data_IF_921462516327
#
_entry.id   IF_921462516327
#
_cell.length_a   1.000
_cell.length_b   1.000
_cell.length_c   1.000
_cell.angle_alpha   90.00
_cell.angle_beta   90.00
_cell.angle_gamma   90.00
#
_symmetry.space_group_name_H-M   'P 1'
#
loop_
_entity.id
_entity.type
_entity.pdbx_description
1 polymer ?
#
# COMPACT_ATOMS: atom_id res chain seq x y z
N UNK A 1 9.28 1.87 -11.50
CA UNK A 1 8.27 1.59 -10.49
C UNK A 1 8.98 0.39 -9.99
N UNK A 2 9.13 0.56 -8.40
CA UNK A 2 9.46 -0.83 -8.24
C UNK A 2 7.97 -0.86 -6.06
N UNK A 3 7.37 -2.21 -6.25
CA UNK A 3 6.47 -2.73 -5.24
C UNK A 3 7.47 -2.15 -3.41
N UNK A 4 6.59 -2.75 -2.45
CA UNK A 4 6.85 -2.67 -1.19
C UNK A 4 7.35 -3.96 -0.78
N UNK A 5 6.78 -5.32 -1.98
CA UNK A 5 7.38 -6.10 -1.74
C UNK A 5 8.39 -6.14 -1.89
N UNK A 6 9.07 -5.75 -3.02
CA UNK A 6 10.57 -5.70 -3.41
C UNK A 6 11.43 -4.85 -1.99
N UNK A 7 10.93 -3.97 -2.12
CA UNK A 7 11.46 -2.78 -1.23
C UNK A 7 12.21 -3.24 0.41
N UNK A 8 11.25 -4.10 0.95
CA UNK A 8 11.06 -4.75 1.65
C UNK A 8 11.86 -6.11 1.60
N UNK A 9 12.06 -6.46 1.15
CA UNK A 9 12.46 -8.08 0.63
C UNK A 9 11.52 -9.13 1.30
N UNK A 10 10.33 -8.76 0.95
CA UNK A 10 9.20 -9.57 1.33
C UNK A 10 9.57 -11.09 1.09
N UNK A 11 9.27 -12.29 1.81
CA UNK A 11 8.81 -13.22 1.53
C UNK A 11 7.14 -13.97 0.42
N UNK A 12 6.33 -13.02 1.20
CA UNK A 12 5.08 -13.53 1.09
C UNK A 12 4.54 -11.91 1.14
N UNK A 13 3.53 -11.71 0.04
CA UNK A 13 3.40 -10.51 -0.39
C UNK A 13 1.74 -9.66 1.03
N UNK A 14 1.22 -10.47 1.48
CA UNK A 14 0.61 -10.69 2.35
C UNK A 14 1.05 -10.40 4.18
N UNK A 15 2.54 -11.02 4.24
CA UNK A 15 3.19 -11.06 5.52
C UNK A 15 3.88 -9.55 5.48
N UNK A 16 3.55 -8.66 6.15
CA UNK A 16 3.64 -7.13 6.61
C UNK A 16 2.40 -6.59 7.00
N UNK A 17 2.88 -5.36 7.80
CA UNK A 17 1.78 -4.26 8.11
C UNK A 17 1.65 -3.18 7.65
N UNK A 18 0.43 -2.45 7.60
CA UNK A 18 0.25 -0.91 7.22
C UNK A 18 1.90 0.32 7.74
N UNK A 19 2.08 -0.28 8.87
CA UNK A 19 3.09 0.17 9.94
C UNK A 19 4.46 0.24 9.14
N UNK A 20 5.03 -0.96 8.55
CA UNK A 20 6.03 -1.13 7.92
C UNK A 20 6.08 -0.64 6.69
N UNK A 21 5.30 -0.33 5.82
CA UNK A 21 5.08 0.43 4.05
C UNK A 21 5.20 2.03 4.76
N UNK A 22 4.09 2.53 6.18
CA UNK A 22 4.76 3.64 6.18
C UNK A 22 6.09 3.87 6.69
N UNK A 23 6.70 3.15 7.25
CA UNK A 23 8.18 3.24 7.76
C UNK A 23 9.22 3.16 6.22
N UNK A 24 8.66 2.47 5.43
CA UNK A 24 9.34 2.21 3.73
C UNK A 24 9.33 3.85 3.25
N UNK A 25 8.04 4.19 3.11
CA UNK A 25 7.74 5.47 2.10
C UNK A 25 8.32 6.34 3.32
N UNK A 26 8.48 6.73 4.45
CA UNK A 26 9.20 7.51 5.46
C UNK A 26 11.14 7.24 5.04
N UNK A 27 11.20 6.20 4.62
CA UNK A 27 12.70 6.09 4.63
C UNK A 27 13.30 6.29 2.93
N UNK A 28 12.31 6.24 1.60
CA UNK A 28 12.65 6.01 0.73
C UNK A 28 11.68 6.85 -0.05
N UNK A 29 10.75 8.01 0.02
CA UNK A 29 10.54 8.86 -0.21
C UNK A 29 11.03 9.88 -0.27
N UNK A 30 11.24 10.77 -1.79
CA UNK A 30 11.74 12.34 -1.55
C UNK A 30 10.72 12.75 -1.01
N UNK A 31 9.47 13.18 -0.90
CA UNK A 31 8.08 13.35 -0.65
C UNK A 31 7.27 12.98 0.51
N UNK A 32 8.13 12.52 1.46
CA UNK A 32 7.73 11.18 2.89
C UNK A 32 6.17 12.04 3.26
N UNK A 33 6.45 13.26 4.10
CA UNK A 33 5.38 13.81 4.34
C UNK A 33 4.19 13.68 3.77
N UNK A 34 4.23 14.31 2.53
CA UNK A 34 2.70 14.10 1.83
C UNK A 34 2.33 12.81 1.15
N UNK A 35 3.64 11.63 0.85
CA UNK A 35 3.58 10.19 0.68
C UNK A 35 3.15 9.23 2.29
N UNK A 36 2.88 10.12 2.55
CA UNK A 36 2.44 9.18 4.13
C UNK A 36 0.92 10.05 4.48
N UNK A 37 0.84 10.79 4.21
CA UNK A 37 -0.62 11.18 4.56
C UNK A 37 -1.33 10.59 3.16
N UNK A 38 -1.36 10.60 1.96
CA UNK A 38 -1.64 10.30 0.73
C UNK A 38 -1.95 8.62 0.98
N UNK A 39 -1.19 8.03 1.58
CA UNK A 39 -0.92 6.69 2.18
C UNK A 39 -1.79 6.42 3.46
N UNK A 40 -1.64 7.14 4.20
CA UNK A 40 -3.19 7.15 5.30
C UNK A 40 -4.27 7.15 4.68
N UNK A 41 -4.61 8.10 3.65
CA UNK A 41 -5.94 8.30 2.85
C UNK A 41 -6.50 7.27 2.18
N UNK A 42 -5.53 6.83 1.48
CA UNK A 42 -5.40 5.22 0.89
C UNK A 42 -5.74 3.96 1.34
N UNK A 43 -5.77 4.34 3.08
CA UNK A 43 -6.10 2.95 3.92
C UNK A 43 -7.33 3.36 4.15
N UNK A 44 -7.75 4.73 4.76
CA UNK A 44 -8.80 5.32 5.13
C UNK A 44 -10.01 4.39 3.79
N UNK A 45 -9.88 5.09 2.55
CA UNK A 45 -9.85 4.87 1.53
C UNK A 45 -10.25 2.93 1.13
N UNK A 46 -9.52 2.52 1.12
CA UNK A 46 -9.35 0.82 1.08
C UNK A 46 -10.54 0.55 2.09
N UNK A 47 -10.30 0.87 3.53
CA UNK A 47 -11.38 0.43 4.20
C UNK A 47 -12.89 0.85 4.03
N UNK A 48 -12.88 2.19 3.81
CA UNK A 48 -14.20 2.36 3.74
C UNK A 48 -14.75 1.75 2.02
N UNK A 49 -14.47 1.00 1.04
CA UNK A 49 -14.94 1.03 -0.02
C UNK A 49 -14.53 -0.46 -0.12
N UNK A 50 -14.40 -1.40 1.30
CA UNK A 50 -14.40 -2.87 1.69
C UNK A 50 -13.15 -3.59 0.68
N UNK A 51 -12.12 -2.57 -0.03
CA UNK A 51 -10.89 -3.43 -0.87
C UNK A 51 -10.03 -3.99 0.51
N UNK A 52 -10.12 -4.85 0.62
CA UNK A 52 -9.10 -5.95 2.00
C UNK A 52 -8.21 -7.04 1.05
N UNK A 53 -8.22 -6.25 0.18
CA UNK A 53 -6.76 -6.83 -0.68
C UNK A 53 -5.54 -6.22 -0.85
N UNK A 54 -5.58 -4.98 -0.36
CA UNK A 54 -4.46 -4.30 -0.61
C UNK A 54 -3.04 -4.85 0.44
N UNK A 55 -2.40 -5.44 -0.68
CA UNK A 55 -0.84 -6.17 -0.11
C UNK A 55 0.20 -5.55 -0.73
N UNK A 56 1.37 -5.88 -0.07
CA UNK A 56 2.65 -5.39 -0.69
C UNK A 56 2.66 -5.00 -2.14
N UNK A 57 2.38 -5.56 -2.63
CA UNK A 57 2.85 -5.42 -3.93
C UNK A 57 1.37 -4.01 -4.83
N UNK A 58 0.76 -3.71 -3.85
CA UNK A 58 -0.55 -2.97 -4.62
C UNK A 58 0.36 -1.54 -3.86
N UNK A 59 1.19 -1.44 -3.39
CA UNK A 59 1.84 -0.18 -2.75
C UNK A 59 3.32 0.10 -3.71
N UNK A 60 3.42 1.02 -3.88
CA UNK A 60 4.82 0.64 -5.01
C UNK A 60 5.66 2.49 -5.25
N UNK A 61 6.83 2.74 -5.11
CA UNK A 61 7.52 3.84 -5.03
C UNK A 61 7.55 4.10 -7.08
N UNK A 62 7.58 5.33 -7.36
CA UNK A 62 7.70 5.98 -9.15
C UNK A 62 9.09 6.57 -9.11
N UNK A 63 10.05 6.20 -9.71
CA UNK A 63 11.08 7.03 -9.98
C UNK A 63 10.65 8.17 -10.93
N UNK A 64 11.03 9.18 -10.55
CA UNK A 64 10.56 10.60 -11.74
C UNK A 64 12.06 11.68 -11.49
N UNK A 65 12.63 12.38 -12.70
CA UNK A 65 13.64 12.91 -12.47
C UNK A 65 14.88 12.79 -11.27
N UNK A 66 15.49 11.62 -10.99
CA UNK A 66 16.22 10.63 -9.73
C UNK A 66 15.30 10.73 -8.29
N UNK A 67 13.97 10.98 -8.40
CA UNK A 67 13.46 11.33 -6.70
C UNK A 67 12.08 9.89 -6.79
N UNK A 68 11.86 9.42 -5.85
CA UNK A 68 11.37 8.94 -5.65
C UNK A 68 10.15 8.83 -4.78
N UNK A 69 8.96 8.89 -5.39
CA UNK A 69 7.82 9.42 -4.14
C UNK A 69 6.93 8.08 -4.56
N UNK A 70 5.75 7.98 -3.79
CA UNK A 70 4.69 6.79 -4.18
C UNK A 70 4.02 7.32 -5.00
N UNK A 71 3.72 6.14 -6.25
CA UNK A 71 2.62 5.83 -6.83
C UNK A 71 1.30 6.40 -7.07
N UNK A 72 0.86 7.30 -7.79
CA UNK A 72 -0.74 7.27 -7.84
C UNK A 72 -1.33 5.11 -7.43
N UNK A 73 -2.66 5.34 -6.91
CA UNK A 73 -2.85 4.28 -6.64
C UNK A 73 -3.55 3.48 -7.73
N UNK A 74 -3.52 1.88 -7.79
CA UNK A 74 -3.70 0.94 -8.73
C UNK A 74 -4.35 -0.24 -8.18
N UNK A 75 -5.26 -0.95 -8.69
CA UNK A 75 -5.69 -2.21 -8.24
C UNK A 75 -6.77 -1.81 -7.34
N UNK A 76 -7.67 -1.30 -7.56
CA UNK A 76 -9.29 -0.63 -6.29
C UNK A 76 -9.99 -1.50 -6.52
N UNK A 77 -10.42 -2.18 -6.00
CA UNK A 77 -11.55 -3.23 -6.14
C UNK A 77 -12.06 -3.28 -4.85
N UNK A 78 -13.76 -3.24 -4.76
CA UNK A 78 -14.32 -3.60 -3.42
C UNK A 78 -14.08 -5.06 -3.41
N UNK A 79 -13.37 -5.52 -2.83
CA UNK A 79 -13.14 -6.96 -2.79
C UNK A 79 -14.25 -7.76 -1.78
N UNK A 80 -14.76 -7.06 -0.97
CA UNK A 80 -15.96 -7.42 0.28
C UNK A 80 -17.57 -7.84 -0.83
N UNK A 81 -17.43 -7.12 -2.09
CA UNK A 81 -18.73 -7.58 -2.69
C UNK A 81 -18.46 -8.93 -3.42
N UNK A 82 -17.34 -9.32 -3.91
CA UNK A 82 -16.73 -10.23 -4.32
C UNK A 82 -16.84 -11.45 -3.81
N UNK A 83 -16.01 -11.21 -2.38
CA UNK A 83 -15.64 -12.52 -1.35
C UNK A 83 -16.66 -11.95 -0.18
N UNK A 84 -17.76 -12.09 0.40
CA UNK A 84 -18.26 -11.84 1.10
C UNK A 84 -18.08 -12.40 2.70
N UNK A 85 -16.97 -14.10 2.57
CA UNK A 85 -16.62 -14.79 3.52
C UNK A 85 -15.69 -14.58 4.30
N UNK A 86 -14.36 -13.14 3.75
CA UNK A 86 -13.46 -12.98 4.09
C UNK A 86 -14.60 -11.70 5.11
N UNK A 87 -13.92 -11.53 6.47
CA UNK A 87 -14.39 -11.00 7.46
C UNK A 87 -13.23 -9.70 7.06
N UNK A 88 -11.84 -10.22 6.65
CA UNK A 88 -10.80 -9.02 7.00
C UNK A 88 -11.15 -7.93 6.70
N UNK A 89 -10.68 -6.49 7.06
CA UNK A 89 -10.95 -5.02 6.83
C UNK A 89 -9.66 -4.66 5.72
N UNK A 90 -8.54 -5.24 6.32
CA UNK A 90 -7.65 -4.37 5.62
C UNK A 90 -6.55 -6.09 5.28
N UNK A 91 -5.92 -6.14 4.23
CA UNK A 91 -5.01 -7.33 3.69
C UNK A 91 -3.08 -7.17 4.34
N UNK A 92 -2.69 -6.06 5.03
CA UNK A 92 -1.96 -5.92 5.99
C UNK A 92 -2.31 -5.76 7.26
N UNK A 93 -1.41 -6.07 8.74
CA UNK A 93 -1.92 -6.46 9.90
C UNK A 93 -0.29 -6.33 10.74
#
# INVERSE_FOLDING_TARGET
MIDMFQILEAFDKYKSSMEEVGKAIGQYSNRSAFDKLYYFELTVFNFLTGNNDMHLKNFSLLLDDDKWSLSPAYDLLNVAIVNPEDKKELALT
#
